data_IF_372387790422
#
_entry.id   IF_372387790422
#
_cell.length_a   1.000
_cell.length_b   1.000
_cell.length_c   1.000
_cell.angle_alpha   90.00
_cell.angle_beta   90.00
_cell.angle_gamma   90.00
#
_symmetry.space_group_name_H-M   'P 1'
#
loop_
_entity.id
_entity.type
_entity.pdbx_description
1 polymer ?
#
# COMPACT_ATOMS: atom_id res chain seq x y z
N UNK A 1 -29.75 -14.01 83.92
CA UNK A 1 -30.97 -13.33 83.28
C UNK A 1 -29.62 -12.39 82.76
N UNK A 2 -29.47 -12.58 81.17
CA UNK A 2 -30.73 -12.30 80.03
C UNK A 2 -30.18 -10.68 79.71
N UNK A 3 -29.49 -10.58 78.27
CA UNK A 3 -30.37 -11.29 76.88
C UNK A 3 -29.28 -10.85 75.74
N UNK A 4 -29.12 -12.32 75.34
CA UNK A 4 -28.62 -12.58 73.64
C UNK A 4 -28.82 -11.04 72.85
N UNK A 5 -28.05 -10.59 72.01
CA UNK A 5 -28.50 -10.06 70.49
C UNK A 5 -27.75 -10.09 69.42
N UNK A 6 -27.95 -10.63 68.96
CA UNK A 6 -26.92 -10.59 67.42
C UNK A 6 -27.49 -9.81 66.32
N UNK A 7 -26.67 -9.16 65.42
CA UNK A 7 -26.57 -8.78 64.32
C UNK A 7 -25.52 -8.04 63.89
N UNK A 8 -24.72 -7.62 62.67
CA UNK A 8 -25.26 -8.25 60.96
C UNK A 8 -24.29 -7.90 61.08
N UNK A 9 -23.61 -9.16 59.91
CA UNK A 9 -22.19 -9.05 58.95
C UNK A 9 -22.58 -8.64 57.73
N UNK A 10 -21.94 -6.85 57.54
CA UNK A 10 -22.41 -6.84 56.09
C UNK A 10 -21.38 -6.86 55.03
N UNK A 11 -21.64 -8.60 54.79
CA UNK A 11 -20.62 -8.77 53.44
C UNK A 11 -20.94 -7.78 52.12
N UNK A 12 -19.90 -6.65 51.99
CA UNK A 12 -19.83 -5.91 50.81
C UNK A 12 -19.37 -6.81 49.83
N UNK A 13 -20.27 -7.75 49.14
CA UNK A 13 -19.99 -8.32 47.59
C UNK A 13 -19.95 -6.73 46.45
N UNK A 14 -18.52 -5.98 46.44
CA UNK A 14 -18.16 -5.09 45.40
C UNK A 14 -17.77 -6.40 43.85
N UNK A 15 -19.46 -6.45 43.49
CA UNK A 15 -19.23 -6.86 42.01
C UNK A 15 -18.13 -6.34 41.08
N UNK A 16 -17.04 -6.85 40.83
CA UNK A 16 -15.90 -6.82 40.01
C UNK A 16 -16.66 -6.43 38.37
N UNK A 17 -17.30 -5.87 38.07
CA UNK A 17 -17.83 -6.30 36.74
C UNK A 17 -16.60 -6.01 35.97
N UNK A 18 -16.49 -7.58 35.34
CA UNK A 18 -16.46 -7.66 33.93
C UNK A 18 -16.29 -6.36 32.96
N UNK A 19 -15.59 -5.26 32.77
CA UNK A 19 -15.78 -4.23 32.13
C UNK A 19 -14.92 -4.86 30.66
N UNK A 20 -16.44 -5.41 30.02
CA UNK A 20 -16.63 -5.71 28.89
C UNK A 20 -15.92 -4.93 27.89
N UNK A 21 -14.53 -4.86 27.37
CA UNK A 21 -13.54 -4.06 26.62
C UNK A 21 -14.36 -4.22 25.58
N UNK A 22 -15.10 -2.95 24.85
CA UNK A 22 -15.80 -3.01 23.47
C UNK A 22 -14.66 -3.24 22.57
N UNK A 23 -14.93 -3.97 21.80
CA UNK A 23 -13.99 -4.63 20.48
C UNK A 23 -13.51 -3.23 19.84
N UNK A 24 -11.96 -2.96 19.42
CA UNK A 24 -11.75 -1.87 19.49
C UNK A 24 -11.91 -1.69 17.77
N UNK A 25 -12.53 -0.85 17.14
CA UNK A 25 -12.79 -0.50 15.98
C UNK A 25 -12.33 0.90 15.19
N UNK A 26 -12.07 1.16 14.63
CA UNK A 26 -11.92 2.33 13.26
C UNK A 26 -13.60 3.07 13.13
N UNK A 27 -13.37 4.28 13.43
CA UNK A 27 -14.74 5.37 13.42
C UNK A 27 -14.52 6.09 12.19
N UNK A 28 -15.27 5.25 11.25
CA UNK A 28 -15.70 6.77 10.55
C UNK A 28 -16.71 7.81 10.63
N UNK A 29 -16.30 9.14 10.60
CA UNK A 29 -17.23 10.39 10.84
C UNK A 29 -16.93 11.28 10.10
N UNK A 30 -18.25 12.03 9.88
CA UNK A 30 -18.34 13.15 9.03
C UNK A 30 -17.55 14.49 9.78
N UNK A 31 -16.66 15.19 9.39
CA UNK A 31 -16.60 16.51 10.05
C UNK A 31 -16.42 17.88 8.40
N UNK A 32 -17.24 18.74 8.52
CA UNK A 32 -17.30 19.99 7.94
C UNK A 32 -17.49 19.94 6.12
N UNK A 33 -16.11 19.74 6.21
CA UNK A 33 -15.58 19.37 4.45
C UNK A 33 -15.05 17.88 4.22
N UNK A 34 -14.75 16.77 4.72
CA UNK A 34 -14.38 15.97 5.14
C UNK A 34 -14.47 14.79 5.78
N UNK A 35 -14.70 13.59 5.73
CA UNK A 35 -14.78 12.44 6.80
C UNK A 35 -13.13 12.12 7.07
N UNK A 36 -13.34 11.45 8.35
CA UNK A 36 -11.94 11.91 9.54
C UNK A 36 -12.33 10.16 9.95
N UNK A 37 -11.24 9.39 9.72
CA UNK A 37 -11.35 7.69 10.44
C UNK A 37 -10.67 8.08 11.77
N UNK A 38 -11.29 7.89 12.48
CA UNK A 38 -10.86 7.90 13.83
C UNK A 38 -10.47 6.74 14.29
N UNK A 39 -9.19 6.07 14.85
CA UNK A 39 -8.33 4.52 14.99
C UNK A 39 -8.81 4.52 16.56
N UNK A 40 -8.82 2.70 16.69
CA UNK A 40 -8.96 1.99 18.14
C UNK A 40 -8.24 2.71 18.75
N UNK A 41 -8.77 3.18 20.19
CA UNK A 41 -8.24 3.28 21.72
C UNK A 41 -8.24 5.27 21.43
N UNK A 42 -8.92 6.17 20.21
CA UNK A 42 -8.83 6.88 20.09
C UNK A 42 -10.18 7.82 20.42
N UNK A 43 -10.76 8.47 21.31
CA UNK A 43 -12.05 8.83 22.15
C UNK A 43 -12.53 10.41 20.73
N UNK A 44 -11.86 10.86 20.10
CA UNK A 44 -12.58 12.33 19.71
C UNK A 44 -11.07 12.24 17.92
N UNK A 45 -12.81 13.05 17.31
CA UNK A 45 -11.50 13.27 16.11
C UNK A 45 -10.37 14.69 16.10
N UNK A 46 -11.06 15.64 17.15
CA UNK A 46 -9.50 16.67 16.91
C UNK A 46 -8.63 16.68 18.29
N UNK A 47 -8.11 15.23 18.12
CA UNK A 47 -6.93 15.13 18.80
C UNK A 47 -5.88 15.70 18.24
N UNK A 48 -5.09 16.38 18.74
CA UNK A 48 -4.07 17.45 18.08
C UNK A 48 -2.77 16.78 18.15
N UNK A 49 -2.66 16.17 19.04
CA UNK A 49 -1.19 15.29 19.55
C UNK A 49 -1.48 14.11 19.65
N UNK A 50 -0.68 13.06 19.44
CA UNK A 50 -0.80 11.83 20.10
C UNK A 50 0.74 11.27 21.04
N UNK A 51 0.71 10.71 21.73
CA UNK A 51 2.07 9.96 22.39
C UNK A 51 1.83 8.62 22.06
N UNK A 52 2.22 7.56 21.72
CA UNK A 52 2.28 6.34 22.45
C UNK A 52 3.47 5.42 21.84
N UNK A 53 3.68 4.41 22.31
CA UNK A 53 4.75 3.22 21.70
C UNK A 53 4.46 2.62 20.93
N UNK A 54 5.08 2.59 19.68
CA UNK A 54 5.13 1.62 18.62
C UNK A 54 5.87 0.25 18.85
N UNK A 55 5.07 -0.56 18.18
CA UNK A 55 5.93 -2.04 18.19
C UNK A 55 6.86 -2.24 17.05
N UNK A 56 7.56 -1.24 16.88
CA UNK A 56 8.91 -1.06 16.18
C UNK A 56 10.26 -1.18 16.85
N UNK A 57 11.20 -2.13 16.67
CA UNK A 57 12.66 -2.29 16.96
C UNK A 57 13.07 -1.16 16.92
N UNK A 58 14.01 -0.52 18.07
CA UNK A 58 14.44 0.87 18.17
C UNK A 58 16.17 -0.33 17.49
N UNK A 59 16.44 0.69 16.92
CA UNK A 59 17.87 0.75 16.27
C UNK A 59 19.26 0.95 17.52
N UNK A 60 20.51 1.32 16.88
CA UNK A 60 21.43 1.28 17.94
C UNK A 60 22.17 2.35 17.88
N UNK A 61 21.50 3.50 16.71
CA UNK A 61 21.63 4.58 16.38
C UNK A 61 21.00 5.60 16.61
N UNK A 62 21.06 7.38 16.50
CA UNK A 62 20.61 8.69 17.13
C UNK A 62 19.16 9.14 16.49
N UNK A 63 18.03 8.98 16.80
CA UNK A 63 16.91 9.09 16.23
C UNK A 63 17.16 11.11 16.19
N UNK A 64 16.55 11.17 15.50
CA UNK A 64 16.26 13.07 15.23
C UNK A 64 15.34 13.55 15.99
N UNK A 65 15.29 14.32 16.89
CA UNK A 65 14.56 15.15 17.45
C UNK A 65 13.80 16.11 16.28
N UNK A 66 12.99 15.76 15.43
CA UNK A 66 11.96 16.65 14.64
C UNK A 66 11.35 17.53 15.43
N UNK A 67 11.30 18.67 15.28
CA UNK A 67 11.17 20.05 16.33
C UNK A 67 9.50 19.97 15.43
N UNK A 68 8.66 19.35 15.37
CA UNK A 68 7.39 19.83 15.02
C UNK A 68 6.10 19.02 15.21
N UNK A 69 6.50 17.79 14.27
CA UNK A 69 5.71 17.07 13.52
C UNK A 69 5.85 15.52 14.13
N UNK A 70 6.63 14.93 13.90
CA UNK A 70 7.17 13.78 14.56
C UNK A 70 8.39 13.38 15.68
N UNK A 71 7.92 13.61 16.81
CA UNK A 71 9.43 13.71 17.59
C UNK A 71 9.37 12.35 17.97
N UNK A 72 10.61 11.47 18.40
CA UNK A 72 10.65 10.12 18.22
C UNK A 72 12.23 9.84 19.52
N UNK A 73 11.59 8.83 20.50
CA UNK A 73 12.50 8.74 21.51
C UNK A 73 12.95 7.09 21.93
N UNK A 74 14.03 6.57 21.92
CA UNK A 74 14.06 5.18 22.18
C UNK A 74 13.07 4.62 23.29
N UNK A 75 12.65 3.49 23.82
CA UNK A 75 11.80 3.30 25.10
C UNK A 75 12.43 1.96 25.22
N UNK A 76 13.47 1.73 25.54
CA UNK A 76 13.72 -0.23 26.06
C UNK A 76 14.32 -0.67 24.25
N UNK A 77 13.53 -1.57 23.98
CA UNK A 77 13.42 -2.38 22.99
C UNK A 77 12.73 -1.76 22.07
N UNK A 78 11.78 -0.59 21.77
CA UNK A 78 10.95 -0.15 21.08
C UNK A 78 11.05 1.53 21.23
N UNK A 79 10.14 2.41 19.95
CA UNK A 79 10.26 4.03 20.19
C UNK A 79 9.15 4.42 20.08
N UNK A 80 8.97 5.32 21.59
CA UNK A 80 7.90 6.22 20.99
C UNK A 80 8.15 6.95 20.98
N UNK A 81 6.23 7.47 19.84
CA UNK A 81 6.29 8.64 19.12
C UNK A 81 5.65 9.70 19.85
N UNK A 82 5.60 10.89 19.65
CA UNK A 82 4.37 12.09 19.77
C UNK A 82 4.75 13.32 18.50
N UNK A 83 3.03 12.22 17.89
CA UNK A 83 2.76 12.71 16.35
C UNK A 83 2.06 14.44 16.51
N UNK A 84 2.30 15.25 16.36
CA UNK A 84 1.68 16.30 16.14
C UNK A 84 0.50 16.38 14.67
N UNK A 85 -0.92 16.22 14.75
CA UNK A 85 -1.71 15.37 14.02
C UNK A 85 -1.75 17.53 12.65
N UNK A 86 -1.90 18.29 13.54
CA UNK A 86 -1.68 19.22 11.93
C UNK A 86 -0.20 19.76 11.44
N UNK A 87 0.39 19.46 11.93
CA UNK A 87 1.90 19.79 11.12
C UNK A 87 2.08 18.38 10.64
N UNK A 88 1.93 17.21 10.75
CA UNK A 88 1.68 15.90 9.74
C UNK A 88 0.65 16.49 8.61
N UNK A 89 -0.60 16.74 8.20
CA UNK A 89 -1.23 16.84 7.81
C UNK A 89 -0.98 17.73 6.40
N UNK A 90 -0.18 18.94 7.12
CA UNK A 90 0.43 19.61 5.76
C UNK A 90 1.59 19.06 5.34
N UNK A 91 2.18 18.30 5.33
CA UNK A 91 3.23 17.60 4.92
C UNK A 91 2.82 17.32 3.18
N UNK A 92 4.27 17.28 2.40
CA UNK A 92 3.95 16.96 0.97
C UNK A 92 3.40 15.76 1.33
N UNK A 93 2.87 14.90 -0.13
CA UNK A 93 2.81 13.64 -0.56
C UNK A 93 4.16 12.86 -0.64
N UNK A 94 4.01 11.68 0.51
CA UNK A 94 5.51 10.59 0.35
C UNK A 94 6.06 11.15 1.24
N UNK A 95 5.74 11.90 1.89
CA UNK A 95 6.86 13.34 3.42
C UNK A 95 7.10 11.66 4.44
N UNK A 96 6.00 11.00 4.70
CA UNK A 96 5.90 10.37 5.92
C UNK A 96 7.03 8.95 5.56
N UNK A 97 6.49 8.16 3.75
CA UNK A 97 7.31 6.91 3.67
C UNK A 97 9.40 7.88 3.73
N UNK A 98 9.08 9.08 3.09
CA UNK A 98 10.89 10.01 3.23
C UNK A 98 11.56 9.61 4.87
N UNK A 99 10.67 10.14 5.59
CA UNK A 99 10.92 10.51 6.44
C UNK A 99 11.21 9.37 7.62
N UNK A 100 10.42 8.27 7.42
CA UNK A 100 11.27 6.85 7.92
C UNK A 100 12.33 6.44 7.35
N UNK A 101 12.38 6.21 6.09
CA UNK A 101 13.34 5.73 5.52
C UNK A 101 14.72 6.62 5.98
N UNK A 102 14.92 8.16 6.28
CA UNK A 102 16.03 8.71 6.61
C UNK A 102 15.87 8.62 8.22
N UNK A 103 15.02 7.99 8.74
CA UNK A 103 14.86 7.57 10.37
C UNK A 103 15.68 6.18 10.38
N UNK A 104 15.27 5.14 9.37
CA UNK A 104 16.16 4.10 9.04
C UNK A 104 17.24 3.60 8.83
N UNK A 105 17.81 4.75 7.90
CA UNK A 105 18.98 5.17 7.53
C UNK A 105 20.12 5.47 8.73
N UNK A 106 19.53 6.01 9.36
CA UNK A 106 20.22 6.45 10.85
C UNK A 106 20.63 5.52 11.75
N UNK A 107 19.65 4.51 11.63
CA UNK A 107 19.95 3.55 12.43
C UNK A 107 19.25 3.82 14.03
N UNK A 108 18.03 4.54 13.98
CA UNK A 108 17.29 5.25 15.12
C UNK A 108 16.12 3.88 15.33
N UNK A 109 15.74 3.34 14.24
CA UNK A 109 15.06 2.10 13.93
C UNK A 109 15.71 1.04 13.35
N UNK A 110 15.02 -0.66 13.30
CA UNK A 110 15.54 -1.47 12.61
C UNK A 110 15.08 -1.45 11.30
N UNK A 111 16.35 -2.35 10.42
CA UNK A 111 16.08 -1.89 9.20
C UNK A 111 15.08 -3.17 8.94
N UNK A 112 14.70 -2.80 7.82
CA UNK A 112 13.15 -2.85 7.08
C UNK A 112 11.96 -2.43 7.89
N UNK A 113 11.94 -1.51 8.95
CA UNK A 113 10.90 -1.18 9.51
C UNK A 113 10.25 -0.01 9.00
N UNK A 114 10.97 0.79 8.27
CA UNK A 114 10.14 2.39 8.19
C UNK A 114 8.77 2.32 7.52
N UNK A 115 8.16 1.12 6.57
CA UNK A 115 6.99 1.46 6.08
C UNK A 115 5.91 1.13 7.07
N UNK A 116 6.62 0.39 8.18
CA UNK A 116 5.52 -0.35 9.21
C UNK A 116 5.88 0.45 10.72
N UNK A 117 6.73 1.57 10.48
CA UNK A 117 6.50 2.71 11.11
C UNK A 117 5.55 3.94 10.63
N UNK A 118 5.54 3.66 9.41
CA UNK A 118 4.62 5.16 9.01
C UNK A 118 3.04 4.66 8.88
N UNK A 119 2.90 3.38 8.57
CA UNK A 119 1.86 3.22 9.09
C UNK A 119 1.24 3.08 10.75
N UNK A 120 2.05 3.02 11.61
CA UNK A 120 1.68 2.91 12.69
C UNK A 120 1.40 4.24 13.00
N UNK A 121 2.08 5.42 12.19
CA UNK A 121 1.99 6.51 12.47
C UNK A 121 0.23 7.09 12.58
N UNK A 122 0.24 6.72 10.92
CA UNK A 122 -1.19 6.79 10.28
C UNK A 122 -2.73 6.34 10.99
N UNK A 123 -2.15 4.37 11.81
CA UNK A 123 -3.22 4.69 12.01
C UNK A 123 -3.25 5.16 13.65
N UNK A 124 -2.20 5.79 14.24
CA UNK A 124 -2.29 6.39 15.13
C UNK A 124 -3.01 7.97 15.67
N UNK A 125 -3.51 8.31 14.43
CA UNK A 125 -4.09 9.88 14.62
C UNK A 125 -5.39 9.70 13.97
N UNK A 126 -6.59 10.37 14.16
CA UNK A 126 -7.81 10.82 13.29
C UNK A 126 -7.33 11.44 12.15
N UNK A 127 -7.66 10.73 11.00
CA UNK A 127 -7.19 11.21 9.73
C UNK A 127 -8.00 11.48 8.56
N UNK A 128 -8.28 12.04 8.01
CA UNK A 128 -8.98 11.79 6.96
C UNK A 128 -8.34 10.90 6.08
N UNK A 129 -9.08 10.24 5.22
CA UNK A 129 -8.18 8.63 4.86
C UNK A 129 -7.06 8.86 3.34
N UNK A 130 -7.80 9.96 2.44
CA UNK A 130 -6.84 10.29 1.43
C UNK A 130 -5.68 11.21 1.76
N UNK A 131 -5.79 12.07 2.78
CA UNK A 131 -4.53 12.71 3.43
C UNK A 131 -3.47 11.66 4.24
N UNK A 132 -4.07 10.60 4.80
CA UNK A 132 -3.74 9.64 5.08
C UNK A 132 -2.66 8.66 4.21
N UNK A 133 -3.48 8.22 3.04
CA UNK A 133 -3.11 7.83 2.31
C UNK A 133 -1.75 8.48 1.39
N UNK A 134 -2.05 9.92 1.27
CA UNK A 134 -1.16 11.27 0.61
C UNK A 134 0.10 10.50 1.46
N UNK A 135 0.45 11.00 2.50
CA UNK A 135 1.76 11.07 3.40
C UNK A 135 2.35 10.00 3.38
N UNK A 136 2.20 9.04 2.88
CA UNK A 136 2.77 7.41 2.79
C UNK A 136 3.25 7.42 1.42
N UNK A 137 1.98 7.61 0.28
CA UNK A 137 2.36 7.43 -0.83
C UNK A 137 2.87 8.83 -2.15
N UNK A 138 4.13 8.92 -1.93
CA UNK A 138 4.39 9.54 -3.43
C UNK A 138 3.16 9.66 -4.61
N UNK A 139 2.62 10.89 -4.94
CA UNK A 139 1.55 10.90 -6.04
C UNK A 139 2.41 10.68 -7.24
N UNK A 140 2.05 9.25 -7.91
CA UNK A 140 2.77 8.57 -9.13
C UNK A 140 2.70 9.89 -10.70
N UNK A 141 1.44 10.49 -10.04
CA UNK A 141 1.55 11.16 -11.52
C UNK A 141 1.87 12.39 -11.65
N UNK A 142 2.69 12.78 -9.97
CA UNK A 142 3.78 13.84 -10.42
C UNK A 142 5.28 13.55 -10.49
N UNK A 143 5.50 12.21 -9.54
CA UNK A 143 6.73 11.46 -9.13
C UNK A 143 6.94 10.80 -10.07
N UNK A 144 6.08 10.05 -11.20
CA UNK A 144 6.37 9.77 -12.08
C UNK A 144 6.73 7.77 -11.64
N UNK A 145 6.90 7.53 -10.22
CA UNK A 145 6.92 6.34 -9.58
C UNK A 145 6.23 5.92 -8.24
N UNK A 146 6.33 4.46 -8.24
CA UNK A 146 5.13 3.70 -7.40
C UNK A 146 6.19 2.97 -6.79
N UNK A 147 6.21 2.81 -5.30
CA UNK A 147 6.93 2.08 -4.34
C UNK A 147 6.04 0.73 -4.32
N UNK A 148 6.75 -0.38 -4.28
CA UNK A 148 6.44 -1.63 -3.96
C UNK A 148 6.29 -2.27 -2.96
N UNK A 149 5.06 -2.15 -2.40
CA UNK A 149 4.73 -3.16 -1.04
C UNK A 149 3.81 -4.44 -1.03
N UNK A 150 3.58 -4.61 -0.06
CA UNK A 150 3.00 -6.45 0.00
C UNK A 150 1.93 -6.17 -0.23
N UNK A 151 1.28 -4.97 -0.10
CA UNK A 151 -0.15 -4.46 -0.56
C UNK A 151 0.01 -4.25 -2.09
N UNK A 152 0.94 -4.58 -3.20
CA UNK A 152 0.84 -4.85 -4.18
C UNK A 152 0.88 -6.20 -5.27
N UNK A 153 0.25 -5.93 -6.12
CA UNK A 153 0.19 -6.83 -7.16
C UNK A 153 0.75 -5.73 -8.41
N UNK A 154 1.83 -6.82 -9.40
CA UNK A 154 1.85 -6.33 -10.58
C UNK A 154 1.20 -6.69 -11.54
N UNK A 155 0.71 -5.71 -12.26
CA UNK A 155 0.02 -6.63 -13.35
C UNK A 155 1.14 -6.52 -14.54
N UNK A 156 1.38 -7.41 -15.24
CA UNK A 156 2.25 -7.29 -16.38
C UNK A 156 1.59 -7.74 -17.53
N UNK A 157 1.54 -6.61 -18.50
CA UNK A 157 1.01 -7.35 -20.34
C UNK A 157 2.03 -7.11 -21.17
N UNK A 158 2.60 -8.60 -21.91
CA UNK A 158 3.53 -8.46 -22.94
C UNK A 158 2.62 -9.05 -24.25
N UNK A 159 3.34 -8.91 -25.26
CA UNK A 159 3.02 -9.40 -26.81
C UNK A 159 3.56 -10.96 -26.46
N UNK A 160 2.56 -11.84 -27.22
CA UNK A 160 2.91 -12.90 -27.49
C UNK A 160 3.35 -12.84 -29.14
N UNK A 161 4.52 -13.10 -29.00
CA UNK A 161 5.65 -13.23 -30.45
C UNK A 161 5.60 -14.79 -30.62
N UNK A 162 5.76 -15.34 -32.45
CA UNK A 162 5.89 -16.58 -33.01
C UNK A 162 7.58 -16.89 -32.35
N UNK A 163 7.64 -18.41 -31.93
CA UNK A 163 8.90 -18.70 -31.13
C UNK A 163 10.11 -18.57 -32.84
N UNK A 164 11.27 -18.22 -31.83
CA UNK A 164 12.17 -17.58 -32.62
C UNK A 164 12.21 -16.08 -32.92
N UNK A 165 11.13 -15.40 -32.06
CA UNK A 165 11.29 -13.97 -32.21
C UNK A 165 11.92 -13.50 -30.88
N UNK A 166 12.76 -12.53 -31.37
CA UNK A 166 13.37 -11.61 -30.33
C UNK A 166 12.25 -11.22 -29.39
N UNK A 167 12.66 -11.12 -28.08
CA UNK A 167 11.49 -10.56 -26.97
C UNK A 167 11.95 -8.96 -27.05
N UNK A 168 12.82 -8.38 -27.45
CA UNK A 168 12.56 -6.76 -28.09
C UNK A 168 12.00 -6.57 -29.42
N UNK A 169 11.49 -7.60 -30.10
CA UNK A 169 11.12 -7.08 -31.24
C UNK A 169 9.54 -6.49 -31.42
N UNK A 170 9.85 -5.56 -32.22
CA UNK A 170 8.43 -5.12 -32.39
C UNK A 170 6.89 -5.46 -33.15
N UNK A 171 5.78 -5.41 -31.40
CA UNK A 171 4.77 -6.17 -31.96
C UNK A 171 3.83 -5.34 -32.87
N UNK A 172 3.99 -3.59 -32.52
CA UNK A 172 3.04 -2.81 -33.35
C UNK A 172 4.34 -2.56 -34.60
N UNK A 173 3.77 -2.41 -35.28
CA UNK A 173 4.76 -1.87 -37.04
C UNK A 173 4.18 -0.18 -37.15
N UNK A 174 3.09 0.12 -36.82
CA UNK A 174 2.47 1.46 -37.22
C UNK A 174 1.11 1.90 -35.82
N UNK A 175 0.76 2.95 -35.67
CA UNK A 175 -0.24 3.53 -35.30
C UNK A 175 -0.25 4.64 -35.40
N UNK A 176 -1.81 5.05 -35.91
CA UNK A 176 -2.31 6.15 -36.34
C UNK A 176 -3.71 6.60 -35.68
N UNK A 177 -3.64 7.41 -34.88
CA UNK A 177 -4.66 8.51 -34.09
C UNK A 177 -5.32 9.01 -35.09
N UNK A 178 -6.59 8.94 -35.35
CA UNK A 178 -8.04 9.54 -35.92
C UNK A 178 -9.13 10.18 -35.13
N UNK A 179 -8.87 11.30 -34.56
CA UNK A 179 -9.87 11.55 -33.46
C UNK A 179 -9.89 10.78 -32.15
N UNK A 180 -10.73 10.07 -32.48
CA UNK A 180 -10.91 8.65 -30.79
C UNK A 180 -10.39 7.56 -31.61
N UNK A 181 -10.51 7.12 -32.77
CA UNK A 181 -9.88 6.01 -33.01
C UNK A 181 -8.40 5.72 -33.34
N UNK A 182 -7.82 4.35 -32.48
CA UNK A 182 -5.99 4.30 -32.73
C UNK A 182 -7.05 3.26 -33.71
N UNK A 183 -5.90 3.15 -35.02
CA UNK A 183 -5.74 2.05 -35.97
C UNK A 183 -4.23 1.81 -35.71
N UNK A 184 -4.06 0.72 -35.31
CA UNK A 184 -2.87 -0.17 -35.29
C UNK A 184 -2.20 -1.35 -36.25
N UNK A 185 -1.67 -1.01 -37.30
CA UNK A 185 -0.63 -2.29 -37.27
C UNK A 185 0.27 -3.07 -36.58
N UNK A 186 -0.47 -4.22 -36.46
CA UNK A 186 0.49 -5.24 -35.86
C UNK A 186 1.45 -5.82 -36.43
N UNK A 187 2.61 -6.36 -36.09
CA UNK A 187 3.18 -7.15 -36.53
C UNK A 187 2.92 -8.48 -37.25
N UNK A 188 3.64 -9.22 -38.15
CA UNK A 188 3.24 -10.71 -38.37
C UNK A 188 3.73 -11.51 -37.49
N UNK A 189 4.85 -11.38 -36.73
CA UNK A 189 5.54 -12.08 -35.49
C UNK A 189 4.22 -12.14 -34.18
N UNK A 190 3.36 -10.74 -33.99
CA UNK A 190 2.51 -10.77 -33.32
C UNK A 190 0.93 -11.89 -33.14
N UNK A 191 1.31 -12.15 -31.86
CA UNK A 191 -0.13 -14.06 -32.02
C UNK A 191 -0.95 -13.06 -30.91
N UNK A 192 -0.80 -12.57 -30.09
CA UNK A 192 -1.48 -12.04 -28.79
C UNK A 192 -0.79 -11.46 -27.90
N UNK A 193 -1.57 -11.69 -26.82
CA UNK A 193 -0.89 -11.16 -25.30
C UNK A 193 -0.85 -11.92 -23.97
N UNK A 194 -0.17 -11.45 -23.44
CA UNK A 194 0.18 -12.07 -21.88
C UNK A 194 -0.33 -11.18 -21.17
N UNK A 195 -1.33 -11.73 -19.93
CA UNK A 195 -1.28 -10.81 -18.56
C UNK A 195 -0.56 -11.95 -17.53
N UNK A 196 0.13 -11.74 -16.94
CA UNK A 196 1.19 -12.15 -16.06
C UNK A 196 0.58 -11.34 -14.21
N UNK A 197 0.37 -11.49 -13.58
CA UNK A 197 0.54 -11.30 -12.35
C UNK A 197 1.56 -11.90 -11.21
N UNK A 198 1.89 -10.77 -10.51
CA UNK A 198 3.30 -11.06 -10.16
C UNK A 198 2.60 -10.35 -8.60
N UNK A 199 3.05 -10.60 -7.26
CA UNK A 199 3.46 -10.36 -5.86
C UNK A 199 4.60 -9.99 -5.49
N UNK A 200 4.43 -9.05 -4.63
CA UNK A 200 5.27 -8.71 -3.83
C UNK A 200 5.46 -8.58 -2.52
N UNK A 201 6.07 -10.11 -2.28
CA UNK A 201 6.33 -10.62 -0.73
C UNK A 201 7.40 -10.39 0.56
N UNK A 202 7.21 -10.69 1.43
CA UNK A 202 8.27 -10.52 2.32
C UNK A 202 9.46 -11.69 2.27
N UNK A 203 10.45 -11.13 1.92
CA UNK A 203 11.29 -12.30 1.95
C UNK A 203 11.34 -13.30 2.86
N UNK A 204 11.76 -14.64 2.91
CA UNK A 204 11.90 -15.41 4.44
C UNK A 204 13.66 -14.92 4.91
N UNK A 205 13.55 -14.72 6.47
CA UNK A 205 14.24 -14.11 7.34
C UNK A 205 15.61 -13.64 6.57
N UNK A 206 15.18 -12.33 5.72
CA UNK A 206 15.86 -11.10 5.09
C UNK A 206 15.29 -10.20 5.03
N UNK A 207 15.45 -8.74 5.17
CA UNK A 207 14.74 -7.73 5.22
C UNK A 207 14.26 -7.33 3.53
N UNK A 208 13.11 -7.16 3.52
CA UNK A 208 12.58 -6.20 2.70
C UNK A 208 11.24 -7.61 1.79
N UNK A 209 11.60 -7.41 0.32
CA UNK A 209 10.42 -7.64 -0.58
C UNK A 209 11.28 -8.46 -1.59
N UNK A 210 10.37 -9.55 -2.00
CA UNK A 210 10.89 -10.17 -3.20
C UNK A 210 9.73 -9.70 -4.26
N UNK A 211 9.46 -9.96 -5.54
CA UNK A 211 8.62 -10.05 -6.74
C UNK A 211 8.58 -11.19 -7.23
N UNK A 212 7.48 -11.71 -6.92
CA UNK A 212 7.60 -13.49 -7.56
C UNK A 212 6.18 -13.51 -8.22
N UNK A 213 5.85 -14.49 -9.47
CA UNK A 213 5.05 -14.65 -10.36
C UNK A 213 3.92 -15.78 -9.52
N UNK A 214 2.68 -15.12 -9.97
CA UNK A 214 1.57 -16.19 -9.23
C UNK A 214 0.76 -16.63 -10.32
N UNK A 215 0.85 -16.19 -11.26
CA UNK A 215 -0.22 -16.37 -12.57
C UNK A 215 -0.07 -16.09 -13.94
N UNK A 216 -0.85 -16.89 -14.97
CA UNK A 216 -0.35 -15.27 -16.20
C UNK A 216 -1.75 -16.16 -16.76
N UNK A 217 -2.51 -15.57 -17.53
CA UNK A 217 -3.58 -15.82 -18.91
C UNK A 217 -2.81 -15.00 -20.10
N UNK A 218 -2.97 -16.20 -21.33
CA UNK A 218 -2.27 -16.34 -22.69
C UNK A 218 -3.18 -15.60 -23.49
N UNK A 219 -3.65 -14.87 -24.32
CA UNK A 219 -4.65 -14.58 -25.04
C UNK A 219 -4.19 -15.00 -26.64
N UNK A 220 -4.46 -16.44 -27.40
CA UNK A 220 -3.56 -16.03 -28.80
C UNK A 220 -5.30 -16.78 -29.91
N UNK A 221 -5.40 -16.48 -30.49
CA UNK A 221 -6.38 -16.17 -31.29
C UNK A 221 -8.02 -16.26 -31.43
N UNK A 222 -8.14 -15.60 -30.16
CA UNK A 222 -9.41 -15.52 -29.42
C UNK A 222 -9.83 -16.11 -28.24
N UNK A 223 -8.99 -17.45 -27.70
CA UNK A 223 -8.48 -17.97 -26.47
C UNK A 223 -8.09 -17.58 -25.46
N UNK A 224 -8.30 -17.75 -24.33
CA UNK A 224 -7.61 -17.15 -23.32
C UNK A 224 -7.33 -18.69 -22.81
N UNK A 225 -6.19 -18.97 -22.29
CA UNK A 225 -5.40 -19.93 -21.42
C UNK A 225 -4.65 -19.29 -19.88
N UNK A 226 -5.14 -20.45 -18.93
CA UNK A 226 -4.21 -20.22 -17.68
C UNK A 226 -3.22 -20.89 -17.58
N UNK A 227 -2.17 -19.94 -17.61
CA UNK A 227 -0.95 -20.46 -16.83
C UNK A 227 0.04 -20.33 -15.66
N UNK A 228 0.84 -21.15 -15.15
CA UNK A 228 1.25 -21.03 -13.27
C UNK A 228 2.17 -19.68 -13.32
N UNK A 229 2.52 -18.82 -14.51
CA UNK A 229 3.76 -18.03 -14.67
C UNK A 229 3.55 -17.36 -15.84
N UNK A 230 4.59 -16.30 -16.29
CA UNK A 230 4.52 -15.52 -17.33
C UNK A 230 6.03 -16.20 -18.61
N UNK A 231 5.59 -16.47 -19.16
CA UNK A 231 6.57 -16.97 -20.69
C UNK A 231 7.49 -16.85 -20.14
N UNK A 232 7.70 -15.10 -19.95
CA UNK A 232 9.26 -14.46 -19.69
C UNK A 232 8.51 -13.75 -18.36
N UNK A 233 9.97 -14.34 -17.60
CA UNK A 233 10.05 -13.44 -16.10
C UNK A 233 10.75 -12.39 -16.18
N UNK A 234 9.90 -10.98 -16.37
CA UNK A 234 11.02 -9.76 -16.73
C UNK A 234 12.03 -9.45 -15.07
N UNK A 235 11.09 -9.95 -14.03
CA UNK A 235 11.86 -9.41 -12.28
C UNK A 235 13.23 -10.03 -11.54
N UNK A 236 13.58 -10.35 -12.67
CA UNK A 236 15.00 -11.33 -11.62
C UNK A 236 15.82 -10.39 -11.21
N UNK A 237 15.55 -10.18 -10.05
CA UNK A 237 16.28 -9.11 -9.15
C UNK A 237 17.47 -9.61 -8.49
N UNK A 238 18.63 -9.32 -8.07
CA UNK A 238 19.44 -9.69 -7.22
C UNK A 238 19.12 -9.62 -5.66
N UNK A 239 19.26 -10.89 -5.11
CA UNK A 239 18.83 -11.25 -3.59
C UNK A 239 19.23 -9.82 -2.70
N UNK A 240 20.15 -9.30 -3.04
CA UNK A 240 20.27 -7.53 -2.18
C UNK A 240 19.12 -6.59 -2.15
N UNK A 241 18.34 -6.65 -3.50
CA UNK A 241 17.38 -5.86 -3.70
C UNK A 241 15.84 -6.21 -2.87
N UNK A 242 16.21 -5.35 -1.49
CA UNK A 242 15.30 -5.57 -0.74
C UNK A 242 14.08 -4.99 -0.62
N UNK A 243 14.14 -3.47 -1.42
CA UNK A 243 12.92 -2.76 -1.74
C UNK A 243 12.96 -2.38 -2.99
N UNK A 244 11.57 -2.67 -3.66
CA UNK A 244 11.52 -2.05 -5.43
C UNK A 244 10.56 -0.76 -5.45
N UNK A 245 11.01 -0.14 -7.06
CA UNK A 245 10.28 1.18 -7.03
C UNK A 245 10.53 0.84 -8.48
N UNK A 246 8.73 1.26 -8.88
CA UNK A 246 8.56 0.88 -10.94
C UNK A 246 8.32 2.89 -10.92
N UNK A 247 8.73 3.07 -11.73
CA UNK A 247 9.15 4.34 -12.78
C UNK A 247 8.56 4.02 -14.03
N UNK A 248 7.35 5.30 -14.73
CA UNK A 248 7.29 5.82 -15.82
C UNK A 248 8.32 6.80 -16.00
N UNK A 249 8.72 6.83 -17.03
CA UNK A 249 9.80 7.69 -17.66
C UNK A 249 9.43 8.06 -19.13
N UNK A 250 9.93 9.33 -18.92
CA UNK A 250 9.28 9.82 -20.87
C UNK A 250 10.59 9.68 -21.22
N UNK A 251 10.36 9.64 -22.78
CA UNK A 251 11.88 9.07 -23.01
C UNK A 251 11.42 9.07 -24.77
N UNK A 252 11.94 10.01 -25.51
CA UNK A 252 11.51 10.53 -27.04
C UNK A 252 10.13 10.39 -26.98
N UNK A 253 9.49 10.66 -26.49
CA UNK A 253 8.44 10.70 -27.01
C UNK A 253 7.02 9.72 -26.64
N UNK A 254 7.57 8.77 -26.06
CA UNK A 254 7.79 7.18 -25.28
C UNK A 254 7.66 7.02 -23.93
N UNK A 255 6.70 6.02 -23.46
CA UNK A 255 6.68 5.70 -21.79
C UNK A 255 7.70 4.78 -21.51
N UNK A 256 8.75 4.50 -21.29
CA UNK A 256 9.64 3.73 -20.16
C UNK A 256 8.80 3.32 -19.16
N UNK A 257 8.97 2.00 -18.83
CA UNK A 257 8.84 1.93 -17.40
C UNK A 257 10.55 1.08 -17.15
N UNK A 258 10.95 1.65 -15.43
CA UNK A 258 11.87 0.80 -15.21
C UNK A 258 11.43 0.65 -14.03
N UNK A 259 12.00 -0.62 -13.30
CA UNK A 259 11.87 -1.33 -12.07
C UNK A 259 13.40 -1.22 -11.51
N UNK A 260 13.24 -0.44 -10.41
CA UNK A 260 14.97 -0.27 -9.27
C UNK A 260 14.62 -1.04 -8.28
N UNK A 261 15.88 -1.76 -8.01
CA UNK A 261 15.67 -2.10 -6.67
C UNK A 261 16.76 -1.70 -5.87
N UNK A 262 17.19 -1.87 -4.28
CA UNK A 262 17.67 -1.21 -3.48
C UNK A 262 18.18 -1.94 -2.15
N UNK A 263 18.97 -2.23 -1.12
CA UNK A 263 18.98 -2.98 -0.14
C UNK A 263 18.66 -2.12 0.70
N UNK A 264 18.09 -0.84 0.43
CA UNK A 264 17.91 0.16 1.99
C UNK A 264 16.87 0.60 0.76
N UNK A 265 15.88 1.90 1.48
CA UNK A 265 15.01 2.93 0.72
C UNK A 265 15.58 3.57 1.11
N UNK A 266 16.77 4.44 1.10
CA UNK A 266 17.22 5.46 1.09
C UNK A 266 18.06 5.85 0.09
N UNK A 267 18.64 4.62 -0.30
CA UNK A 267 19.30 4.05 -1.66
C UNK A 267 18.67 4.03 -2.75
N UNK A 268 17.14 3.21 -2.93
CA UNK A 268 15.94 4.01 -3.81
C UNK A 268 16.12 5.10 -3.91
N UNK A 269 15.69 5.58 -2.58
CA UNK A 269 15.41 7.70 -2.93
C UNK A 269 16.70 7.79 -3.95
N UNK A 270 17.75 7.78 -3.39
CA UNK A 270 18.55 8.15 -4.39
C UNK A 270 18.87 7.72 -5.55
N UNK A 271 18.74 5.98 -6.14
CA UNK A 271 18.61 5.96 -7.41
C UNK A 271 17.42 6.29 -7.89
N UNK A 272 16.25 6.63 -7.30
CA UNK A 272 15.00 7.47 -8.06
C UNK A 272 15.51 8.94 -8.92
N UNK A 273 16.22 9.84 -7.81
CA UNK A 273 16.56 10.85 -8.43
C UNK A 273 18.12 10.78 -9.23
N UNK A 274 18.82 9.54 -9.53
CA UNK A 274 19.57 9.22 -10.70
C UNK A 274 18.46 8.93 -11.90
N UNK A 275 17.84 8.24 -11.75
CA UNK A 275 16.84 7.44 -12.68
C UNK A 275 15.90 9.05 -13.51
N UNK A 276 15.56 9.69 -12.66
CA UNK A 276 15.00 11.63 -12.95
C UNK A 276 15.87 12.29 -14.29
N UNK A 277 17.47 12.05 -13.49
CA UNK A 277 18.62 13.26 -14.43
C UNK A 277 19.25 11.71 -15.91
N UNK A 278 19.50 10.78 -15.56
CA UNK A 278 19.85 10.12 -16.82
C UNK A 278 18.85 8.84 -17.23
N UNK A 279 18.48 8.87 -18.49
CA UNK A 279 18.00 7.83 -18.68
C UNK A 279 18.84 6.21 -18.97
N UNK A 280 20.43 6.96 -19.16
CA UNK A 280 20.77 5.04 -19.29
C UNK A 280 21.31 5.01 -17.86
N UNK A 281 20.51 5.28 -16.79
CA UNK A 281 21.23 5.42 -15.03
C UNK A 281 20.78 3.98 -14.80
N UNK A 282 19.91 3.30 -15.10
CA UNK A 282 19.55 1.41 -14.80
C UNK A 282 21.08 0.48 -15.38
N UNK A 283 21.65 1.00 -16.31
CA UNK A 283 23.22 0.45 -16.76
C UNK A 283 23.99 0.66 -15.60
N UNK A 284 23.81 1.78 -14.61
CA UNK A 284 24.82 2.15 -13.56
C UNK A 284 24.42 0.97 -12.81
N UNK A 285 23.32 0.58 -12.63
CA UNK A 285 23.32 -0.24 -11.19
C UNK A 285 23.57 -1.24 -11.15
N UNK A 286 23.91 -1.90 -9.39
CA UNK A 286 24.44 -3.19 -10.04
C UNK A 286 23.75 -4.22 -10.61
N UNK A 287 24.36 -5.32 -10.79
CA UNK A 287 23.70 -6.72 -11.46
C UNK A 287 22.24 -6.53 -11.05
N UNK A 288 21.26 -6.78 -11.43
CA UNK A 288 20.12 -7.51 -10.84
C UNK A 288 19.26 -6.45 -10.09
N UNK A 289 19.74 -4.82 -10.14
CA UNK A 289 19.22 -4.27 -9.27
C UNK A 289 18.23 -2.72 -10.05
N UNK A 290 18.36 -3.00 -11.34
CA UNK A 290 17.62 -2.30 -11.88
C UNK A 290 16.98 -3.32 -13.54
N UNK A 291 15.76 -3.24 -13.61
CA UNK A 291 15.26 -3.73 -15.19
C UNK A 291 14.24 -2.69 -16.00
N UNK A 292 15.29 -2.59 -17.20
CA UNK A 292 13.83 -2.10 -18.08
C UNK A 292 13.19 -2.97 -18.43
N UNK A 293 12.26 -2.80 -18.70
CA UNK A 293 10.91 -3.61 -19.33
C UNK A 293 10.95 -2.76 -21.26
N UNK A 294 10.92 -3.46 -21.84
CA UNK A 294 10.72 -3.80 -23.17
C UNK A 294 9.82 -2.86 -23.64
N UNK A 295 9.62 -2.15 -24.70
CA UNK A 295 8.38 -0.75 -24.71
C UNK A 295 7.20 -1.21 -24.79
N UNK A 296 6.96 -2.85 -25.71
CA UNK A 296 5.35 -2.92 -25.73
C UNK A 296 5.48 -3.90 -24.71
N UNK A 297 5.68 -4.07 -23.48
CA UNK A 297 5.86 -4.32 -22.42
C UNK A 297 5.03 -3.70 -20.96
N UNK A 298 3.79 -3.71 -20.75
CA UNK A 298 3.66 -2.39 -19.71
C UNK A 298 3.24 -3.10 -18.32
N UNK A 299 3.63 -2.41 -17.02
CA UNK A 299 3.41 -3.25 -15.76
C UNK A 299 2.76 -2.03 -14.87
N UNK A 300 1.80 -2.80 -14.62
CA UNK A 300 0.61 -1.78 -13.66
C UNK A 300 0.90 -1.86 -12.11
N UNK A 301 1.05 -1.15 -10.98
CA UNK A 301 0.99 -1.84 -9.87
C UNK A 301 -0.73 -1.22 -9.68
N UNK A 302 -1.05 -2.68 -8.91
CA UNK A 302 -2.79 -2.18 -8.42
C UNK A 302 -2.47 -2.24 -7.00
N UNK A 303 -3.22 -1.98 -5.96
CA UNK A 303 -3.81 -2.23 -4.71
C UNK A 303 -4.21 -3.40 -4.39
N UNK A 304 -4.36 -4.38 -3.63
CA UNK A 304 -5.03 -5.54 -3.52
C UNK A 304 -6.27 -5.28 -2.14
N UNK A 305 -7.49 -5.50 -2.31
CA UNK A 305 -8.49 -5.92 -1.14
C UNK A 305 -8.74 -7.17 -1.38
N UNK A 306 -9.18 -7.76 -0.28
CA UNK A 306 -10.77 -9.12 -0.17
C UNK A 306 -11.63 -8.10 -0.05
N UNK A 307 -12.96 -8.62 -1.32
CA UNK A 307 -13.91 -8.14 -2.34
C UNK A 307 -14.80 -9.48 -2.04
N UNK A 308 -15.77 -9.83 -1.02
CA UNK A 308 -16.93 -10.92 -1.04
C UNK A 308 -15.87 -11.99 -1.17
N UNK A 309 -15.02 -12.41 -0.10
CA UNK A 309 -14.03 -13.73 -0.10
C UNK A 309 -13.04 -13.67 -1.22
N UNK A 310 -13.40 -12.75 -2.45
CA UNK A 310 -12.53 -12.74 -3.51
C UNK A 310 -10.95 -11.63 -3.34
N UNK A 311 -9.75 -12.30 -3.63
CA UNK A 311 -8.86 -10.95 -4.10
C UNK A 311 -8.83 -10.66 -5.37
N UNK A 312 -9.08 -9.28 -5.22
CA UNK A 312 -9.57 -8.14 -6.18
C UNK A 312 -8.65 -7.50 -6.33
N UNK A 313 -7.65 -7.10 -7.25
CA UNK A 313 -6.65 -5.89 -7.93
C UNK A 313 -6.88 -4.50 -8.08
N UNK A 314 -7.09 -3.39 -7.41
CA UNK A 314 -7.95 -2.02 -8.05
C UNK A 314 -6.34 -1.48 -8.17
N UNK A 315 -6.43 -0.05 -9.09
CA UNK A 315 -5.65 0.75 -8.80
C UNK A 315 -5.28 1.65 -8.10
N UNK A 316 -4.08 1.64 -7.86
CA UNK A 316 -3.33 2.40 -6.37
C UNK A 316 -4.20 3.69 -6.27
N UNK A 317 -4.60 3.75 -4.75
CA UNK A 317 -5.54 4.31 -4.59
C UNK A 317 -6.50 4.57 -4.58
N UNK A 318 -7.22 3.43 -5.19
CA UNK A 318 -8.77 3.33 -5.04
C UNK A 318 -8.98 3.52 -3.71
N UNK A 319 -10.60 3.52 -3.70
CA UNK A 319 -11.96 3.67 -2.28
C UNK A 319 -12.66 2.13 -2.70
N UNK A 320 -13.34 2.15 -0.67
CA UNK A 320 -14.49 1.53 -1.32
C UNK A 320 -15.02 1.67 -2.07
N UNK A 321 -15.57 2.56 -2.84
CA UNK A 321 -16.45 2.69 -3.86
C UNK A 321 -16.43 1.48 -5.05
N UNK A 322 -14.83 1.68 -5.67
CA UNK A 322 -14.10 1.32 -6.64
C UNK A 322 -14.13 -0.59 -6.13
N UNK A 323 -13.90 -0.53 -5.34
CA UNK A 323 -14.16 -2.07 -4.92
C UNK A 323 -15.06 -2.71 -4.93
N UNK A 324 -16.37 -1.40 -4.05
CA UNK A 324 -17.52 -2.54 -4.78
C UNK A 324 -18.03 -2.43 -5.61
N UNK A 325 -17.73 -1.93 -6.90
CA UNK A 325 -17.77 -2.21 -8.13
C UNK A 325 -16.88 -3.02 -9.00
N UNK A 326 -15.85 -3.34 -8.24
CA UNK A 326 -15.07 -4.54 -8.71
C UNK A 326 -15.64 -5.69 -8.68
N UNK A 327 -16.30 -5.69 -7.21
CA UNK A 327 -17.00 -7.24 -6.58
C UNK A 327 -18.60 -7.35 -7.79
N UNK A 328 -18.94 -6.59 -8.54
CA UNK A 328 -19.89 -6.67 -8.95
C UNK A 328 -20.94 -5.88 -8.92
N UNK A 329 -21.23 -4.78 -8.32
CA UNK A 329 -22.44 -3.93 -7.66
C UNK A 329 -21.61 -2.30 -8.36
N UNK A 330 -22.75 -2.61 -9.06
CA UNK A 330 -22.80 -1.17 -10.46
C UNK A 330 -23.21 -0.20 -9.62
N UNK A 331 -23.89 -0.60 -8.46
CA UNK A 331 -24.40 1.13 -7.43
C UNK A 331 -24.45 0.91 -6.58
N UNK A 332 -23.19 1.48 -6.00
CA UNK A 332 -22.59 0.78 -4.06
C UNK A 332 -23.25 1.51 -3.61
N UNK A 333 -24.61 2.14 -3.45
CA UNK A 333 -25.70 2.42 -2.45
C UNK A 333 -26.33 1.58 -2.10
N UNK A 334 -26.90 0.57 -3.23
CA UNK A 334 -27.57 -0.50 -2.97
C UNK A 334 -27.18 -1.64 -1.95
N UNK A 335 -25.86 -1.31 -1.67
CA UNK A 335 -25.39 -2.38 -0.42
C UNK A 335 -24.60 -1.72 0.84
N UNK A 336 -25.21 -0.28 0.92
CA UNK A 336 -24.76 0.48 2.08
C UNK A 336 -24.73 -0.29 3.22
N UNK A 337 -26.56 -0.40 3.30
CA UNK A 337 -27.14 -1.34 4.89
C UNK A 337 -26.96 -2.35 5.42
N UNK A 338 -25.55 -3.20 4.35
CA UNK A 338 -25.39 -4.63 4.24
C UNK A 338 -23.71 -4.65 4.17
N UNK A 339 -23.26 -3.07 3.96
CA UNK A 339 -21.45 -3.27 3.64
C UNK A 339 -20.79 -3.37 4.91
N UNK A 340 -19.65 -4.45 4.83
CA UNK A 340 -19.04 -4.33 5.98
C UNK A 340 -17.53 -3.91 5.49
N UNK A 341 -16.85 -3.19 6.13
CA UNK A 341 -15.30 -2.94 6.47
C UNK A 341 -14.91 -3.35 7.19
N UNK A 342 -13.80 -4.00 6.75
CA UNK A 342 -12.44 -4.11 7.89
C UNK A 342 -10.97 -3.80 7.40
N UNK A 343 -10.54 -3.09 8.19
CA UNK A 343 -8.70 -1.94 7.84
C UNK A 343 -8.47 -3.02 8.65
N UNK A 344 -6.88 -2.59 8.61
CA UNK A 344 -5.80 -3.42 8.92
C UNK A 344 -5.75 -2.18 10.24
N UNK A 345 -5.41 -2.64 11.38
CA UNK A 345 -4.70 -2.03 12.53
C UNK A 345 -4.16 -2.62 13.44
N UNK A 346 -2.25 -2.28 13.17
CA UNK A 346 -1.20 -3.19 14.16
C UNK A 346 -1.35 -4.52 13.51
N UNK A 347 -1.39 -4.55 11.82
CA UNK A 347 -1.27 -5.70 11.18
C UNK A 347 -2.57 -6.93 11.28
N UNK A 348 -3.90 -6.33 11.95
CA UNK A 348 -4.82 -6.66 12.06
C UNK A 348 -5.96 -6.17 11.49
N UNK A 349 -7.03 -7.08 11.08
CA UNK A 349 -8.46 -6.85 10.39
C UNK A 349 -9.30 -6.57 11.62
N UNK A 350 -9.50 -5.33 11.69
CA UNK A 350 -10.70 -4.67 12.90
C UNK A 350 -11.92 -3.93 11.90
N UNK A 351 -13.15 -3.62 12.53
CA UNK A 351 -14.24 -2.99 11.74
C UNK A 351 -13.93 -1.58 11.85
N UNK A 352 -14.74 -0.81 10.57
CA UNK A 352 -14.62 0.29 10.53
C UNK A 352 -16.41 0.30 10.70
N UNK A 353 -16.52 1.51 11.84
CA UNK A 353 -17.64 2.16 11.99
C UNK A 353 -18.09 2.63 11.11
N UNK A 354 -19.26 3.51 10.08
CA UNK A 354 -19.99 4.23 10.03
C UNK A 354 -20.65 4.54 9.69
N UNK A 355 -21.43 5.30 9.61
CA UNK A 355 -23.31 6.13 9.47
C UNK A 355 -23.77 5.10 8.24
N UNK A 356 -24.88 4.29 8.34
CA UNK A 356 -25.44 3.59 7.28
C UNK A 356 -26.37 4.48 6.47
N UNK A 357 -26.27 5.68 7.11
CA UNK A 357 -27.48 6.51 6.11
C UNK A 357 -26.34 7.56 5.29
N UNK A 358 -25.17 7.40 5.31
CA UNK A 358 -24.12 8.47 4.85
C UNK A 358 -22.97 7.45 4.08
N UNK A 359 -22.86 8.16 2.58
CA UNK A 359 -21.92 7.16 1.59
C UNK A 359 -20.30 7.85 1.80
N UNK A 360 -20.10 8.07 2.70
CA UNK A 360 -18.88 8.91 3.06
C UNK A 360 -17.86 7.68 3.09
N UNK A 361 -18.45 6.04 3.90
CA UNK A 361 -17.84 4.76 3.61
C UNK A 361 -17.33 4.88 2.36
N UNK A 362 -17.82 5.20 1.16
CA UNK A 362 -17.27 4.53 -0.08
C UNK A 362 -16.15 5.73 -0.15
N UNK A 363 -15.93 7.00 0.16
CA UNK A 363 -14.76 7.75 -0.16
C UNK A 363 -13.49 7.35 0.45
N UNK A 364 -13.67 6.32 1.27
CA UNK A 364 -12.51 5.51 2.30
C UNK A 364 -11.73 5.01 1.00
N UNK A 365 -10.33 6.03 1.14
CA UNK A 365 -8.85 5.15 0.14
C UNK A 365 -8.49 3.66 0.76
N UNK A 366 -8.31 2.82 0.14
CA UNK A 366 -7.67 1.95 0.49
C UNK A 366 -5.90 2.01 0.66
N UNK A 367 -5.66 1.14 1.74
CA UNK A 367 -4.19 1.54 1.76
C UNK A 367 -3.46 -0.44 1.24
N UNK A 368 -4.50 -1.25 1.43
CA UNK A 368 -4.17 -2.61 0.79
C UNK A 368 -4.30 -3.49 2.14
N UNK A 369 -4.87 -4.93 1.68
CA UNK A 369 -5.21 -5.76 2.74
C UNK A 369 -6.75 -5.61 3.52
N UNK A 370 -7.48 -4.59 3.05
CA UNK A 370 -8.49 -4.74 3.43
C UNK A 370 -9.59 -5.85 3.15
N UNK A 371 -10.64 -5.93 4.15
CA UNK A 371 -11.74 -6.95 3.55
C UNK A 371 -13.17 -5.91 3.41
N UNK A 372 -13.81 -6.36 2.32
CA UNK A 372 -14.68 -5.18 2.35
C UNK A 372 -15.96 -6.47 1.69
N UNK A 373 -17.11 -7.12 2.09
CA UNK A 373 -18.17 -7.69 1.89
C UNK A 373 -19.60 -6.67 2.26
N UNK A 374 -20.70 -7.73 1.72
CA UNK A 374 -21.74 -7.31 1.26
C UNK A 374 -22.24 -8.12 1.39
N UNK A 375 -22.36 -9.56 1.86
CA UNK A 375 -23.31 -11.10 1.31
C UNK A 375 -23.32 -11.48 2.60
#
# INVERSE_FOLDING_TARGET
MDRSAPALLALLLVNAGCVVRRPQTYRLVEQAKSSVLIPPGVASPDVPRRVFTADIPAGRGKCAADRGTVEMRPRGKRVRLTVDREALIRQAPGWLSHWTAATESRDCIAAGQGLRLGIRIIESLPLDPSAAYRLLYASGARTGYVDLGPEIRLQVNSPVLREGTPADAPAVESSKISGLTVEVKTSANLLGFEIAWYAVRPKPNAIGYEIVPISAERHVGGTAEAEAGPAYNYFQFSPQAAFCRLFYKADQGTTRIVVAGAATRAELDGAAQSLDSDPDACQKFGAGMCVVLPQHVAANPDVVAMVNGREVALPVGATVRSAVQAGGEKDPQRVLAQLHVRRLYGGKLVAVEFDRASQDIFGLTLLGGEEISWQ
#
